data_IF_920010547437
#
_entry.id   IF_920010547437
#
_cell.length_a   1.000
_cell.length_b   1.000
_cell.length_c   1.000
_cell.angle_alpha   90.00
_cell.angle_beta   90.00
_cell.angle_gamma   90.00
#
_symmetry.space_group_name_H-M   'P 1'
#
loop_
_entity.id
_entity.type
_entity.pdbx_description
1 polymer ?
#
# COMPACT_ATOMS: atom_id res chain seq x y z
N UNK A 1 0.80 -1.82 -1.06
CA UNK A 1 -0.40 -3.03 -2.17
C UNK A 1 -1.62 -2.93 -2.51
N UNK A 2 -2.12 -2.44 -3.52
CA UNK A 2 -3.26 -2.86 -3.89
C UNK A 2 -3.95 -3.73 -5.33
N UNK A 3 -4.93 -3.83 -5.71
CA UNK A 3 -5.62 -4.55 -6.27
C UNK A 3 -6.92 -4.73 -7.01
N UNK A 4 -7.40 -5.17 -8.06
CA UNK A 4 -9.04 -5.03 -8.51
C UNK A 4 -9.24 -5.75 -9.16
N UNK A 5 -10.49 -6.57 -9.05
CA UNK A 5 -10.90 -7.56 -10.00
C UNK A 5 -11.44 -7.17 -11.22
N UNK A 6 -11.31 -8.41 -12.28
CA UNK A 6 -11.57 -7.75 -14.19
C UNK A 6 -12.66 -7.45 -13.93
N UNK A 7 -13.73 -7.76 -13.35
CA UNK A 7 -15.24 -7.90 -13.62
C UNK A 7 -15.30 -6.66 -12.53
N UNK A 8 -14.34 -5.67 -11.67
CA UNK A 8 -14.41 -4.86 -11.04
C UNK A 8 -15.40 -4.74 -9.77
N UNK A 9 -15.74 -6.24 -9.80
CA UNK A 9 -16.59 -6.49 -8.23
C UNK A 9 -15.97 -6.26 -6.96
N UNK A 10 -14.55 -6.93 -7.33
CA UNK A 10 -13.68 -6.61 -5.66
C UNK A 10 -12.49 -5.49 -6.12
N UNK A 11 -11.87 -5.58 -5.00
CA UNK A 11 -10.77 -4.96 -4.72
C UNK A 11 -10.24 -5.17 -3.60
N UNK A 12 -9.19 -5.15 -2.92
CA UNK A 12 -8.37 -5.96 -1.93
C UNK A 12 -7.03 -4.08 -1.84
N UNK A 13 -6.45 -4.14 -0.59
CA UNK A 13 -5.25 -3.30 -0.01
C UNK A 13 -5.07 -4.06 0.58
N UNK A 14 -3.67 -4.25 0.98
CA UNK A 14 -2.68 -4.60 1.80
C UNK A 14 -1.66 -3.53 2.15
N UNK A 15 -1.16 -3.62 3.28
CA UNK A 15 -0.19 -2.69 3.93
C UNK A 15 0.59 -3.24 4.79
N UNK A 16 1.93 -3.52 4.28
CA UNK A 16 2.59 -3.89 5.51
C UNK A 16 3.53 -2.84 6.62
N UNK A 17 3.18 -2.38 7.46
CA UNK A 17 3.68 -1.36 8.30
C UNK A 17 5.33 -1.64 9.36
N UNK A 18 5.90 -1.06 9.60
CA UNK A 18 6.79 -0.78 11.00
C UNK A 18 6.67 0.70 11.15
N UNK A 19 5.78 0.71 12.10
CA UNK A 19 5.07 2.07 13.08
C UNK A 19 3.63 2.28 12.25
N UNK A 20 3.13 1.48 12.35
CA UNK A 20 1.92 1.70 11.87
C UNK A 20 1.38 2.59 12.12
N UNK A 21 1.16 4.01 11.14
CA UNK A 21 0.65 5.46 10.99
C UNK A 21 -0.96 5.38 11.74
N UNK A 22 -1.77 4.31 11.48
CA UNK A 22 -2.87 3.95 11.95
C UNK A 22 -3.07 3.55 13.62
N UNK A 23 -1.90 3.08 13.66
CA UNK A 23 -2.50 2.31 15.49
C UNK A 23 -2.19 3.09 16.26
N UNK A 24 -3.09 3.34 17.16
CA UNK A 24 -3.71 4.05 18.51
C UNK A 24 -2.33 4.11 19.35
N UNK A 25 -2.07 2.71 19.54
CA UNK A 25 -0.88 2.71 20.22
C UNK A 25 0.47 2.64 20.02
N UNK A 26 0.55 2.86 18.77
CA UNK A 26 2.02 3.63 18.14
C UNK A 26 1.98 5.16 18.92
N UNK A 27 0.38 5.73 18.24
CA UNK A 27 0.67 6.91 18.48
C UNK A 27 0.42 7.65 20.32
N UNK A 28 0.16 6.90 21.07
CA UNK A 28 -0.04 6.91 22.43
C UNK A 28 1.33 6.75 23.06
N UNK A 29 2.23 5.81 22.32
CA UNK A 29 3.89 5.22 22.94
C UNK A 29 4.63 6.57 22.75
N UNK A 30 4.31 8.07 21.89
CA UNK A 30 5.19 8.77 21.51
C UNK A 30 5.57 8.30 20.50
N UNK A 31 5.71 7.30 19.51
CA UNK A 31 5.94 6.85 18.41
C UNK A 31 7.72 6.43 18.35
N UNK A 32 8.26 6.56 19.87
CA UNK A 32 9.31 6.09 19.81
C UNK A 32 10.27 5.11 19.27
N UNK A 33 9.49 3.68 18.90
CA UNK A 33 9.87 2.34 18.84
C UNK A 33 8.87 1.74 17.43
N UNK A 34 8.86 1.81 16.34
CA UNK A 34 7.85 1.63 15.26
C UNK A 34 8.10 0.15 15.36
N UNK A 35 8.80 -0.68 16.00
CA UNK A 35 9.54 -2.24 15.52
C UNK A 35 8.02 -2.63 16.37
N UNK A 36 7.70 -1.72 17.41
CA UNK A 36 6.81 -2.10 18.60
C UNK A 36 5.38 -2.42 18.43
N UNK A 37 5.15 -1.61 16.92
CA UNK A 37 3.70 -1.47 16.30
C UNK A 37 3.91 -1.76 14.77
N UNK A 38 4.22 -2.93 14.76
CA UNK A 38 3.78 -3.46 13.17
C UNK A 38 2.73 -4.05 12.85
N UNK A 39 2.09 -4.01 11.58
CA UNK A 39 0.94 -4.92 11.19
C UNK A 39 1.16 -5.05 9.85
N UNK A 40 0.55 -6.04 9.18
CA UNK A 40 0.12 -6.33 7.69
C UNK A 40 -1.33 -6.07 7.51
N UNK A 41 -1.97 -4.90 7.82
CA UNK A 41 -3.08 -4.33 7.14
C UNK A 41 -3.88 -4.81 5.90
N UNK A 42 -4.94 -6.03 6.01
CA UNK A 42 -5.66 -6.30 5.06
C UNK A 42 -7.33 -5.59 5.01
N UNK A 43 -7.22 -4.65 4.03
CA UNK A 43 -8.69 -4.77 3.87
C UNK A 43 -9.55 -4.89 2.26
N UNK A 44 -10.83 -6.15 2.85
CA UNK A 44 -11.35 -6.20 1.00
C UNK A 44 -12.49 -4.78 0.88
N UNK A 45 -13.16 -5.36 -0.27
CA UNK A 45 -14.13 -4.54 -0.61
C UNK A 45 -15.10 -5.36 -1.86
N UNK A 46 -16.44 -5.14 -1.77
CA UNK A 46 -17.44 -5.26 -2.34
C UNK A 46 -17.95 -6.21 -1.67
N UNK A 47 -19.32 -7.34 -2.10
CA UNK A 47 -20.03 -7.93 -0.48
C UNK A 47 -19.27 -9.01 -0.31
N UNK A 48 -19.51 -8.81 1.55
CA UNK A 48 -18.73 -9.99 2.47
C UNK A 48 -17.44 -9.69 2.25
N UNK A 49 -16.81 -7.70 2.23
CA UNK A 49 -15.70 -7.46 2.26
C UNK A 49 -15.21 -7.58 4.05
N UNK A 50 -13.94 -7.74 4.81
CA UNK A 50 -13.53 -7.51 5.41
C UNK A 50 -12.10 -6.70 5.78
N UNK A 51 -11.67 -5.99 7.02
CA UNK A 51 -10.90 -5.42 7.58
C UNK A 51 -9.91 -6.24 8.83
N UNK A 52 -8.64 -6.35 8.48
CA UNK A 52 -7.96 -6.69 9.53
C UNK A 52 -6.39 -5.55 9.57
N UNK A 53 -5.97 -5.72 10.60
CA UNK A 53 -5.05 -5.02 11.45
C UNK A 53 -5.00 -5.24 12.37
N UNK A 54 -4.23 -6.35 12.83
CA UNK A 54 -4.00 -6.42 14.14
C UNK A 54 -2.60 -6.16 14.99
N UNK A 55 -2.36 -5.35 15.12
CA UNK A 55 -0.99 -4.60 16.21
C UNK A 55 -0.42 -5.34 16.71
N UNK A 56 1.13 -5.53 16.75
CA UNK A 56 1.97 -6.73 16.85
C UNK A 56 3.66 -5.56 17.68
N UNK A 57 3.94 -6.33 18.55
CA UNK A 57 5.64 -5.38 19.22
C UNK A 57 6.35 -6.75 18.11
N UNK A 58 7.30 -5.87 18.59
CA UNK A 58 8.90 -6.29 18.40
C UNK A 58 8.71 -8.22 18.12
N UNK A 59 8.23 -8.70 19.18
CA UNK A 59 8.85 -10.37 19.04
C UNK A 59 8.15 -10.43 17.85
N UNK A 60 6.93 -9.97 16.84
CA UNK A 60 6.21 -11.01 16.23
C UNK A 60 6.82 -10.26 14.50
N UNK A 61 8.34 -9.06 14.64
CA UNK A 61 8.15 -9.14 13.40
C UNK A 61 10.09 -9.44 13.46
N UNK A 62 9.98 -9.73 11.27
CA UNK A 62 10.73 -10.49 11.08
C UNK A 62 11.45 -9.46 9.85
N UNK A 63 12.37 -9.37 9.29
CA UNK A 63 13.03 -9.17 8.36
C UNK A 63 14.43 -9.32 7.55
N UNK A 64 14.00 -9.77 6.57
CA UNK A 64 15.27 -10.02 5.24
C UNK A 64 15.28 -9.32 4.06
N UNK A 65 16.20 -9.23 3.32
CA UNK A 65 16.55 -8.83 1.88
C UNK A 65 15.09 -8.83 1.42
N UNK A 66 14.08 -9.97 1.07
CA UNK A 66 13.27 -10.23 0.55
C UNK A 66 12.15 -10.72 0.94
N UNK A 67 12.25 -10.83 2.37
CA UNK A 67 10.88 -11.47 3.76
C UNK A 67 10.81 -10.16 4.29
N UNK A 68 9.20 -9.63 4.45
CA UNK A 68 9.10 -8.94 5.68
C UNK A 68 8.06 -9.75 5.90
N UNK A 69 7.82 -10.19 7.73
CA UNK A 69 6.88 -11.11 8.25
C UNK A 69 6.46 -10.60 9.68
N UNK A 70 5.31 -10.41 9.57
CA UNK A 70 4.90 -10.36 11.18
C UNK A 70 3.58 -10.94 11.68
N UNK A 71 4.14 -11.44 12.36
CA UNK A 71 3.38 -12.55 13.31
C UNK A 71 3.08 -13.40 12.31
N UNK A 72 1.61 -14.38 11.82
CA UNK A 72 1.50 -15.05 10.63
C UNK A 72 1.56 -14.99 9.20
N UNK A 73 1.85 -13.64 8.91
CA UNK A 73 1.74 -13.28 7.99
C UNK A 73 2.70 -12.79 7.19
N UNK A 74 3.07 -12.73 6.06
CA UNK A 74 4.40 -12.46 5.02
C UNK A 74 4.39 -11.67 3.60
N UNK A 75 5.53 -10.85 3.88
CA UNK A 75 5.24 -10.60 1.95
C UNK A 75 6.41 -10.93 1.30
N UNK A 76 7.41 -11.83 1.02
CA UNK A 76 7.63 -11.99 0.14
C UNK A 76 8.27 -12.04 -1.49
N UNK A 77 9.40 -11.56 -1.68
CA UNK A 77 10.14 -11.27 -3.27
C UNK A 77 10.66 -12.08 -3.66
N UNK A 78 10.11 -12.55 -4.61
CA UNK A 78 10.89 -14.54 -5.19
C UNK A 78 11.21 -13.75 -6.11
N UNK A 79 12.11 -12.37 -6.42
CA UNK A 79 12.93 -11.84 -7.47
C UNK A 79 12.24 -11.40 -8.81
N UNK A 80 10.81 -11.84 -8.79
CA UNK A 80 10.16 -11.88 -10.07
C UNK A 80 8.44 -11.13 -9.70
N UNK A 81 8.15 -11.95 -8.94
CA UNK A 81 6.64 -11.88 -8.06
C UNK A 81 6.68 -11.34 -6.64
N UNK A 82 5.51 -10.72 -5.99
CA UNK A 82 5.86 -10.44 -4.89
C UNK A 82 4.79 -11.22 -4.34
N UNK A 83 4.81 -12.04 -3.33
CA UNK A 83 3.71 -13.18 -2.67
C UNK A 83 3.89 -12.82 -1.50
N UNK A 84 2.26 -12.60 -0.81
CA UNK A 84 1.61 -12.40 0.05
C UNK A 84 0.99 -13.45 0.83
N UNK A 85 1.55 -14.00 1.77
CA UNK A 85 0.68 -15.07 2.68
C UNK A 85 -0.08 -14.12 3.83
N UNK A 86 -1.36 -14.53 4.03
CA UNK A 86 -2.48 -13.61 4.98
C UNK A 86 -2.94 -14.73 5.66
N UNK A 87 -2.97 -14.76 7.29
CA UNK A 87 -3.56 -15.38 8.48
C UNK A 87 -4.11 -14.63 9.63
N UNK A 88 -4.98 -13.13 8.87
CA UNK A 88 -5.05 -12.35 9.92
C UNK A 88 -6.74 -12.95 10.56
N UNK A 89 -7.09 -12.15 11.73
CA UNK A 89 -8.50 -12.40 12.28
C UNK A 89 -9.07 -10.77 11.62
N UNK A 90 -10.21 -11.04 10.81
CA UNK A 90 -10.63 -9.49 10.51
C UNK A 90 -11.75 -9.26 11.66
N UNK A 91 -11.96 -7.96 12.07
CA UNK A 91 -12.59 -7.25 12.36
C UNK A 91 -14.00 -7.16 12.50
N UNK A 92 -14.82 -6.40 13.29
CA UNK A 92 -16.34 -5.95 12.83
C UNK A 92 -16.58 -5.66 11.82
N UNK A 93 -17.80 -5.55 11.28
CA UNK A 93 -18.81 -6.31 11.52
C UNK A 93 -18.84 -7.79 11.08
N UNK A 94 -17.85 -8.13 10.24
CA UNK A 94 -17.58 -9.87 10.18
C UNK A 94 -15.88 -10.31 10.73
N UNK A 95 -16.41 -10.70 11.87
CA UNK A 95 -15.09 -11.74 12.70
C UNK A 95 -15.13 -13.06 12.19
N UNK A 96 -14.14 -12.74 11.60
CA UNK A 96 -13.57 -14.24 10.46
C UNK A 96 -12.27 -14.83 10.29
N UNK A 97 -11.85 -15.82 9.96
CA UNK A 97 -10.55 -15.96 9.55
C UNK A 97 -10.29 -15.27 8.02
N UNK A 98 -9.27 -15.02 7.66
CA UNK A 98 -8.50 -14.28 6.56
C UNK A 98 -7.07 -15.10 6.26
N UNK A 99 -7.81 -15.81 5.55
CA UNK A 99 -6.39 -16.55 5.18
C UNK A 99 -5.71 -16.73 3.21
N UNK A 100 -4.62 -17.30 3.01
CA UNK A 100 -4.58 -17.57 1.84
C UNK A 100 -3.22 -16.69 1.39
N UNK A 101 -3.77 -16.74 0.02
CA UNK A 101 -2.55 -15.96 -0.66
C UNK A 101 -2.76 -15.11 -1.81
N UNK A 102 -1.85 -14.10 -1.71
CA UNK A 102 -2.03 -13.02 -2.75
C UNK A 102 -1.02 -12.83 -3.62
N UNK A 103 -0.73 -12.76 -5.12
CA UNK A 103 0.45 -12.55 -5.19
C UNK A 103 0.48 -11.53 -6.69
N UNK A 104 0.90 -10.64 -6.57
CA UNK A 104 0.96 -9.43 -7.24
C UNK A 104 2.51 -9.79 -8.41
N UNK A 105 2.59 -9.39 -9.25
CA UNK A 105 3.07 -9.21 -10.69
C UNK A 105 3.80 -8.36 -11.40
N UNK A 106 4.42 -7.99 -11.14
CA UNK A 106 4.74 -6.54 -11.85
C UNK A 106 4.91 -6.67 -13.37
N UNK A 107 4.29 -5.94 -14.18
CA UNK A 107 4.95 -6.08 -16.02
C UNK A 107 6.48 -5.66 -15.51
N UNK A 108 6.56 -3.93 -15.00
CA UNK A 108 7.97 -3.77 -15.05
C UNK A 108 7.93 -3.12 -13.44
N UNK A 109 9.17 -3.13 -13.01
CA UNK A 109 9.60 -2.37 -11.64
C UNK A 109 10.27 -1.02 -12.16
N UNK A 110 9.89 -0.03 -11.43
CA UNK A 110 10.41 1.36 -12.18
C UNK A 110 11.86 1.49 -11.40
N UNK A 111 12.43 2.56 -11.27
CA UNK A 111 13.33 3.18 -10.44
C UNK A 111 12.78 4.34 -10.23
N UNK A 112 11.63 4.94 -9.96
CA UNK A 112 11.14 6.11 -10.13
C UNK A 112 10.79 6.56 -8.17
N UNK A 113 11.49 7.64 -7.76
CA UNK A 113 11.01 7.91 -6.31
C UNK A 113 10.87 9.54 -6.12
N UNK A 114 10.37 10.13 -5.26
CA UNK A 114 9.69 11.06 -5.28
C UNK A 114 9.70 11.34 -4.06
N UNK A 115 10.65 12.19 -4.02
CA UNK A 115 10.75 13.12 -2.69
C UNK A 115 9.37 13.70 -2.34
N UNK A 116 8.14 13.39 -1.31
CA UNK A 116 7.15 14.35 -0.81
C UNK A 116 7.84 15.40 -0.36
N UNK A 117 8.60 15.59 0.72
CA UNK A 117 9.27 16.63 1.17
C UNK A 117 11.04 17.31 0.44
N UNK A 118 11.50 18.78 0.50
CA UNK A 118 12.34 18.76 -0.09
C UNK A 118 13.88 18.44 0.01
N UNK A 119 13.65 17.82 1.34
CA UNK A 119 14.67 17.60 2.19
C UNK A 119 14.57 15.74 1.92
N UNK A 120 13.47 15.15 1.55
CA UNK A 120 13.61 13.93 0.90
C UNK A 120 13.26 12.92 2.19
N UNK A 121 13.06 13.71 3.84
CA UNK A 121 12.44 13.00 4.47
C UNK A 121 11.20 11.88 4.72
N UNK A 122 10.57 11.77 3.50
CA UNK A 122 9.54 11.61 3.02
C UNK A 122 9.72 11.09 1.63
N UNK A 123 9.82 9.80 1.20
CA UNK A 123 9.88 9.54 -0.29
C UNK A 123 8.76 8.07 -0.50
N UNK A 124 8.09 8.28 -1.72
CA UNK A 124 6.71 7.66 -2.08
C UNK A 124 7.95 7.05 -3.09
N UNK A 125 7.55 5.30 -3.32
CA UNK A 125 8.25 5.09 -4.27
C UNK A 125 7.40 3.86 -4.64
N UNK A 126 6.60 4.37 -6.32
CA UNK A 126 5.87 3.01 -6.90
C UNK A 126 6.43 2.27 -7.42
N UNK A 127 7.16 1.23 -7.22
CA UNK A 127 7.53 0.09 -7.55
C UNK A 127 7.02 -0.83 -8.89
N UNK A 128 5.99 -0.97 -9.07
CA UNK A 128 5.13 -1.72 -9.97
C UNK A 128 3.95 -0.83 -10.23
N UNK A 129 3.86 0.02 -10.96
CA UNK A 129 2.66 0.76 -10.87
C UNK A 129 1.40 0.07 -11.67
N UNK A 130 1.86 -0.86 -12.91
CA UNK A 130 1.39 -1.88 -13.38
C UNK A 130 1.32 -3.19 -13.29
N UNK A 131 0.36 -3.74 -12.59
CA UNK A 131 0.81 -5.17 -12.76
C UNK A 131 -0.49 -5.96 -12.36
N UNK A 132 -0.01 -7.42 -12.34
CA UNK A 132 -1.39 -8.43 -12.29
C UNK A 132 -0.76 -8.90 -11.24
N UNK A 133 -2.44 -8.95 -10.89
CA UNK A 133 -2.66 -9.47 -9.34
C UNK A 133 -3.41 -10.76 -9.05
N UNK A 134 -3.06 -12.40 -8.81
CA UNK A 134 -4.31 -13.17 -8.40
C UNK A 134 -4.14 -13.61 -7.23
N UNK A 135 -5.48 -13.40 -6.54
CA UNK A 135 -5.84 -13.09 -5.43
C UNK A 135 -6.37 -14.78 -5.20
N UNK A 136 -6.15 -15.64 -3.98
CA UNK A 136 -6.51 -16.75 -3.64
C UNK A 136 -7.09 -17.10 -1.87
N UNK A 137 -7.69 -16.31 -1.60
CA UNK A 137 -8.13 -15.72 0.15
C UNK A 137 -8.89 -17.38 0.44
N UNK A 138 -8.60 -17.85 1.37
CA UNK A 138 -9.70 -18.87 1.59
C UNK A 138 -11.08 -18.51 2.03
N UNK A 139 -11.89 -17.96 1.49
CA UNK A 139 -12.92 -17.64 1.48
C UNK A 139 -13.95 -17.57 0.61
N UNK A 140 -15.51 -17.74 0.23
CA UNK A 140 -15.79 -17.67 -1.12
C UNK A 140 -15.59 -16.60 -1.86
N UNK A 141 -15.72 -16.11 -3.20
CA UNK A 141 -15.90 -15.30 -3.84
C UNK A 141 -14.56 -14.59 -3.71
N UNK A 142 -13.88 -14.64 -3.11
CA UNK A 142 -12.48 -14.11 -2.65
C UNK A 142 -11.02 -15.09 -3.43
N UNK A 143 -11.97 -15.86 -4.69
CA UNK A 143 -10.57 -16.07 -5.68
C UNK A 143 -10.77 -15.17 -6.95
N UNK A 144 -10.08 -14.51 -7.47
CA UNK A 144 -10.04 -13.28 -8.28
C UNK A 144 -8.56 -13.32 -9.08
N UNK A 145 -8.38 -12.66 -10.66
CA UNK A 145 -7.08 -12.40 -11.48
C UNK A 145 -7.87 -10.91 -11.46
N UNK A 146 -6.71 -10.30 -11.18
CA UNK A 146 -7.27 -8.70 -11.87
C UNK A 146 -6.00 -7.64 -12.26
N UNK A 147 -5.62 -6.57 -12.15
CA UNK A 147 -4.92 -5.24 -12.09
C UNK A 147 -4.61 -5.15 -10.56
N UNK A 148 -3.03 -5.34 -10.76
CA UNK A 148 -2.62 -4.64 -9.05
C UNK A 148 -1.44 -4.03 -9.14
N UNK A 149 -1.52 -3.46 -7.99
CA UNK A 149 -0.04 -2.04 -7.93
C UNK A 149 0.42 -2.38 -6.57
N UNK A 150 1.96 -2.06 -6.74
CA UNK A 150 2.82 -1.95 -5.47
C UNK A 150 3.78 -0.96 -5.67
N UNK A 151 3.81 -0.63 -4.10
CA UNK A 151 4.43 0.53 -4.04
C UNK A 151 5.09 0.52 -2.35
N UNK A 152 6.09 1.36 -1.75
CA UNK A 152 6.23 1.61 -0.63
C UNK A 152 6.17 3.15 -0.45
N UNK A 153 6.34 3.28 0.89
CA UNK A 153 6.40 5.00 1.34
C UNK A 153 7.36 4.94 2.83
N UNK A 154 8.54 5.24 2.32
CA UNK A 154 9.54 5.49 3.89
C UNK A 154 9.65 7.13 4.40
N UNK A 155 10.54 7.11 5.29
CA UNK A 155 10.99 8.66 5.36
C UNK A 155 11.61 7.94 7.15
N UNK A 156 12.06 9.53 7.50
CA UNK A 156 12.91 9.42 8.74
C UNK A 156 12.29 9.99 10.15
N UNK A 157 10.98 10.81 9.41
CA UNK A 157 10.08 11.30 10.53
C UNK A 157 8.60 11.21 10.37
N UNK A 158 7.44 11.03 11.57
CA UNK A 158 6.56 11.07 11.26
C UNK A 158 5.58 12.11 10.31
N UNK A 159 4.61 11.41 9.57
CA UNK A 159 4.04 12.60 8.31
C UNK A 159 3.53 13.68 9.00
N UNK A 160 2.78 13.53 9.94
CA UNK A 160 1.99 14.61 10.39
C UNK A 160 2.72 15.55 11.52
N UNK A 161 4.10 15.64 11.32
CA UNK A 161 4.94 16.66 11.24
C UNK A 161 5.32 17.47 10.08
N UNK A 162 5.42 17.16 9.28
CA UNK A 162 5.28 17.65 7.97
C UNK A 162 4.20 17.97 6.79
N UNK A 163 3.19 16.87 6.89
CA UNK A 163 1.83 17.03 6.44
C UNK A 163 0.48 17.37 7.16
N UNK A 164 -0.26 18.09 6.56
CA UNK A 164 -1.35 18.64 7.23
C UNK A 164 -2.41 17.83 6.56
N UNK A 165 -2.44 17.82 5.14
CA UNK A 165 -3.19 16.59 4.26
C UNK A 165 -2.58 15.95 3.12
N UNK A 166 -2.45 15.16 2.77
CA UNK A 166 -2.64 14.44 1.73
C UNK A 166 -3.44 13.56 0.92
N UNK A 167 -3.56 13.76 -0.66
CA UNK A 167 -4.08 12.45 -1.38
C UNK A 167 -2.94 11.84 -2.26
N UNK A 168 -3.82 10.44 -2.47
CA UNK A 168 -2.92 9.73 -3.40
C UNK A 168 -3.93 8.85 -4.29
N UNK A 169 -3.88 8.75 -5.47
CA UNK A 169 -4.81 7.70 -6.70
C UNK A 169 -3.81 7.29 -7.11
N UNK A 170 -4.16 6.12 -7.99
CA UNK A 170 -3.61 5.09 -9.23
C UNK A 170 -4.69 4.90 -10.12
N UNK A 171 -5.08 5.32 -10.87
CA UNK A 171 -5.75 4.78 -12.48
C UNK A 171 -5.18 3.89 -13.35
N UNK A 172 -5.26 3.08 -13.87
CA UNK A 172 -5.35 1.76 -14.77
C UNK A 172 -5.88 3.01 -16.14
N UNK A 173 -5.03 2.81 -17.13
CA UNK A 173 -5.16 3.54 -18.60
C UNK A 173 -4.78 2.18 -19.43
N UNK A 174 -5.19 2.39 -20.56
CA UNK A 174 -4.97 1.58 -21.54
C UNK A 174 -3.44 1.28 -21.94
N UNK A 175 -2.26 2.38 -21.51
CA UNK A 175 -1.34 2.30 -21.84
C UNK A 175 -0.27 2.05 -20.76
N UNK A 176 -1.10 1.50 -19.74
CA UNK A 176 -0.48 1.78 -18.50
C UNK A 176 -1.52 2.41 -17.23
N UNK A 177 -0.38 3.13 -16.02
CA UNK A 177 -1.48 3.35 -14.82
C UNK A 177 -0.97 4.89 -14.88
N UNK A 178 -2.02 5.86 -14.54
CA UNK A 178 -1.36 7.28 -13.50
C UNK A 178 -2.00 7.18 -12.54
N UNK A 179 -0.91 7.63 -11.66
CA UNK A 179 -0.78 8.09 -10.71
C UNK A 179 -0.65 9.52 -9.88
N UNK A 180 -1.45 10.36 -9.16
CA UNK A 180 -1.41 11.34 -8.51
C UNK A 180 -0.71 11.35 -6.98
N UNK A 181 -0.52 12.21 -6.39
CA UNK A 181 0.28 12.37 -5.62
C UNK A 181 0.21 14.04 -4.78
N UNK A 182 -0.62 13.76 -3.99
CA UNK A 182 -0.75 15.96 -3.69
C UNK A 182 -0.71 15.58 -1.99
N UNK A 183 0.13 16.95 -1.95
CA UNK A 183 0.38 17.14 -0.03
C UNK A 183 0.35 18.51 0.20
N UNK A 184 -0.67 18.95 0.94
CA UNK A 184 -0.35 20.15 1.88
C UNK A 184 0.65 20.12 3.07
N UNK A 185 1.81 21.00 3.03
CA UNK A 185 3.20 20.97 4.05
C UNK A 185 2.87 21.66 5.19
N UNK A 186 2.85 21.18 6.08
CA UNK A 186 3.43 22.37 7.71
C UNK A 186 3.87 23.80 7.39
N UNK A 187 4.63 23.52 6.89
CA UNK A 187 5.25 24.58 5.93
C UNK A 187 5.03 25.84 5.04
N UNK A 188 3.55 25.64 4.62
CA UNK A 188 3.19 26.47 3.98
C UNK A 188 3.15 26.12 2.56
N UNK A 189 3.94 25.08 1.78
CA UNK A 189 4.28 24.74 0.58
C UNK A 189 3.16 23.67 0.36
N UNK A 190 3.27 23.50 -1.15
CA UNK A 190 2.53 22.10 -1.67
C UNK A 190 3.59 21.12 -2.36
N UNK A 191 2.96 19.86 -2.28
CA UNK A 191 3.26 19.66 -3.56
C UNK A 191 2.63 18.74 -4.41
N UNK A 192 2.01 18.58 -6.20
CA UNK A 192 1.39 18.54 -6.92
C UNK A 192 1.89 17.54 -8.15
N UNK A 193 1.54 16.51 -7.85
CA UNK A 193 2.67 15.53 -8.81
C UNK A 193 1.68 14.78 -9.36
N UNK A 194 1.66 14.51 -10.95
CA UNK A 194 1.19 13.36 -11.36
C UNK A 194 2.19 13.10 -12.45
N UNK A 195 1.80 11.18 -12.85
CA UNK A 195 3.22 10.60 -13.45
C UNK A 195 2.58 9.22 -13.94
N UNK A 196 2.64 9.84 -14.91
CA UNK A 196 2.11 8.22 -16.29
C UNK A 196 3.32 7.50 -15.92
N UNK A 197 2.66 6.11 -15.84
CA UNK A 197 3.46 5.25 -16.08
C UNK A 197 3.42 4.13 -17.26
N UNK A 198 3.94 3.38 -18.25
CA UNK A 198 3.54 2.43 -19.14
C UNK A 198 4.48 0.87 -18.66
N UNK A 199 3.40 0.06 -18.94
CA UNK A 199 3.66 -1.50 -19.15
C UNK A 199 5.00 -1.58 -19.37
N UNK A 200 5.99 -1.27 -19.64
CA UNK A 200 7.25 -1.47 -19.37
C UNK A 200 8.26 -0.25 -18.64
N UNK A 201 7.89 0.04 -17.25
CA UNK A 201 8.04 0.74 -16.29
C UNK A 201 8.51 2.33 -17.08
N UNK A 202 8.60 2.66 -17.95
CA UNK A 202 8.70 3.85 -18.26
C UNK A 202 8.11 5.10 -17.42
N UNK A 203 8.68 5.89 -16.97
CA UNK A 203 7.95 7.16 -15.77
C UNK A 203 7.67 8.56 -16.86
N UNK A 204 7.03 9.02 -16.65
CA UNK A 204 6.77 10.54 -17.29
C UNK A 204 5.95 11.53 -16.93
N UNK A 205 6.20 12.43 -16.58
CA UNK A 205 5.18 13.57 -16.08
C UNK A 205 4.28 13.80 -16.62
N UNK A 206 3.15 13.91 -16.67
CA UNK A 206 1.51 14.28 -16.78
C UNK A 206 1.25 15.69 -15.93
N UNK A 207 0.29 16.06 -17.16
CA UNK A 207 -0.70 17.14 -16.43
C UNK A 207 -2.18 16.33 -15.56
N UNK A 208 -1.71 16.96 -14.45
CA UNK A 208 -3.01 17.02 -13.51
C UNK A 208 -4.51 17.34 -13.98
N UNK A 209 -5.55 16.55 -13.17
CA UNK A 209 -6.69 17.42 -13.33
C UNK A 209 -6.71 18.51 -12.38
N UNK A 210 -7.50 19.57 -12.41
CA UNK A 210 -7.77 20.66 -11.49
C UNK A 210 -8.13 19.72 -10.35
N UNK A 211 -7.80 20.85 -9.35
CA UNK A 211 -7.97 20.04 -7.75
C UNK A 211 -9.18 20.18 -7.56
N UNK A 212 -10.23 19.31 -7.36
CA UNK A 212 -11.15 19.50 -6.70
C UNK A 212 -11.90 18.39 -5.27
N UNK A 213 -12.46 19.76 -4.38
CA UNK A 213 -12.53 19.16 -3.09
C UNK A 213 -12.86 17.51 -3.25
N UNK A 214 -13.12 17.48 -2.08
CA UNK A 214 -13.89 15.95 -2.17
C UNK A 214 -15.43 16.88 -1.48
N UNK A 215 -16.56 16.06 -2.05
CA UNK A 215 -17.90 16.34 -1.33
C UNK A 215 -18.21 15.17 -0.54
#
# INVERSE_FOLDING_TARGET
MDGVSDDGQRALSVIGFIGSVFSPWYHWSGRGNPANHCCINVATYGPGGRFAMTDRGVSALRTSTDTFTVGPSSLHWTGRELVIDIDEISSLPLISRMRGRITVTPSAITAVELPLTPDGAHIWRPFAPVSDIRVDLNASGWQFDGHGYFDSNFGTRPLEHDFSYWTWGRYPTAKGATCFYDATRRDGSSLETAVAFTRDGQASHTEAPPRTPFK
#
